data_IF_772659563887
#
_entry.id   IF_772659563887
#
_cell.length_a   1.000
_cell.length_b   1.000
_cell.length_c   1.000
_cell.angle_alpha   90.00
_cell.angle_beta   90.00
_cell.angle_gamma   90.00
#
_symmetry.space_group_name_H-M   'P 1'
#
loop_
_entity.id
_entity.type
_entity.pdbx_description
1 polymer ?
#
# COMPACT_ATOMS: atom_id res chain seq x y z
N UNK A 1 -11.73 8.28 0.02
CA UNK A 1 -10.71 9.05 0.50
C UNK A 1 -9.50 8.06 0.12
N UNK A 2 -8.56 8.41 -0.89
CA UNK A 2 -7.08 7.41 -0.63
C UNK A 2 -6.64 7.07 0.62
N UNK A 3 -6.02 6.05 0.69
CA UNK A 3 -5.66 5.47 2.02
C UNK A 3 -3.60 5.73 1.39
N UNK A 4 -3.12 6.53 2.69
CA UNK A 4 -1.90 6.94 2.77
C UNK A 4 -0.31 5.77 2.75
N UNK A 5 0.43 5.89 1.94
CA UNK A 5 1.52 5.01 1.64
C UNK A 5 2.78 5.82 2.24
N UNK A 6 3.85 5.12 2.94
CA UNK A 6 4.50 5.36 2.90
C UNK A 6 5.90 4.97 2.33
N UNK A 7 6.45 5.68 1.74
CA UNK A 7 7.70 5.08 0.57
C UNK A 7 9.18 5.39 1.15
N UNK A 8 10.37 4.80 1.28
CA UNK A 8 11.73 4.63 1.79
C UNK A 8 12.32 4.11 0.45
N UNK A 9 13.69 4.88 0.34
CA UNK A 9 14.54 3.66 -0.46
C UNK A 9 16.06 3.56 0.82
N UNK A 10 15.88 2.41 0.54
CA UNK A 10 16.76 1.16 1.33
C UNK A 10 17.97 0.43 0.29
N UNK A 11 19.18 0.45 0.75
CA UNK A 11 19.97 -0.28 0.17
C UNK A 11 19.62 -1.65 0.25
N UNK A 12 20.24 -2.34 -1.01
CA UNK A 12 19.75 -3.84 -1.14
C UNK A 12 20.76 -4.54 -0.53
N UNK A 13 21.26 -4.41 0.95
CA UNK A 13 22.22 -5.40 1.34
C UNK A 13 21.21 -5.91 2.82
N UNK A 14 22.21 -6.61 3.57
CA UNK A 14 22.40 -7.38 4.58
C UNK A 14 22.08 -6.35 5.63
N UNK A 15 20.94 -6.57 6.12
CA UNK A 15 20.37 -5.71 7.52
C UNK A 15 19.74 -4.26 6.97
N UNK A 16 19.46 -3.84 6.06
CA UNK A 16 19.13 -2.62 5.56
C UNK A 16 17.73 -2.50 5.90
N UNK A 17 17.07 -3.80 5.65
CA UNK A 17 15.25 -3.91 5.89
C UNK A 17 15.07 -3.80 7.02
N UNK A 18 15.58 -4.75 7.67
CA UNK A 18 15.49 -5.33 9.28
C UNK A 18 15.85 -3.93 10.44
N UNK A 19 16.85 -2.78 9.65
CA UNK A 19 17.15 -1.83 10.68
C UNK A 19 15.90 -0.48 10.89
N UNK A 20 15.37 -0.62 9.41
CA UNK A 20 14.16 0.48 9.13
C UNK A 20 12.85 -0.30 9.85
N UNK A 21 12.68 -1.42 10.10
CA UNK A 21 11.68 -2.17 10.34
C UNK A 21 11.87 -2.10 12.13
N UNK A 22 13.08 -2.19 12.55
CA UNK A 22 13.44 -2.14 14.30
C UNK A 22 12.90 -0.79 14.64
N UNK A 23 13.16 0.05 13.28
CA UNK A 23 12.83 1.75 14.30
C UNK A 23 11.57 1.93 13.95
N UNK A 24 10.88 1.63 13.27
CA UNK A 24 8.98 1.56 13.73
C UNK A 24 8.68 0.53 14.08
N UNK A 25 9.35 -0.60 14.76
CA UNK A 25 8.51 -1.49 15.80
C UNK A 25 9.13 -0.70 17.16
N UNK A 26 10.21 0.16 17.25
CA UNK A 26 10.97 0.87 18.51
C UNK A 26 9.90 1.65 19.30
N UNK A 27 9.38 2.17 17.94
CA UNK A 27 8.25 3.67 17.82
C UNK A 27 7.27 3.50 18.14
N UNK A 28 6.87 1.66 18.23
CA UNK A 28 5.49 1.74 18.55
C UNK A 28 4.04 1.31 17.08
N UNK A 29 4.87 1.42 15.71
CA UNK A 29 4.52 1.17 14.73
C UNK A 29 3.85 0.36 13.99
N UNK A 30 2.34 -0.12 13.87
CA UNK A 30 2.12 -1.31 13.33
C UNK A 30 1.95 -1.46 11.60
N UNK A 31 2.62 -2.28 11.30
CA UNK A 31 2.65 -2.39 9.66
C UNK A 31 1.10 -3.16 9.31
N UNK A 32 0.36 -3.03 8.68
CA UNK A 32 -0.83 -2.94 7.65
C UNK A 32 -0.21 -4.03 6.39
N UNK A 33 0.80 -3.52 5.93
CA UNK A 33 1.25 -4.04 4.03
C UNK A 33 2.84 -2.98 3.96
N UNK A 34 3.51 -4.44 3.75
CA UNK A 34 4.67 -4.36 2.99
C UNK A 34 4.77 -4.92 1.39
N UNK A 35 5.81 -3.94 0.56
CA UNK A 35 6.40 -4.17 -0.36
C UNK A 35 7.65 -3.83 -0.63
N UNK A 36 8.63 -4.27 -1.09
CA UNK A 36 9.52 -4.10 -1.65
C UNK A 36 9.75 -4.35 -3.32
N UNK A 37 10.36 -3.46 -4.33
CA UNK A 37 10.47 -3.45 -5.33
C UNK A 37 11.77 -3.59 -5.61
N UNK A 38 13.00 -4.42 -5.69
CA UNK A 38 14.61 -4.37 -6.02
C UNK A 38 14.74 -3.47 -7.41
N UNK A 39 15.83 -3.13 -6.79
CA UNK A 39 16.97 -2.86 -7.90
C UNK A 39 18.28 -3.22 -7.98
N UNK A 40 19.42 -2.93 -8.68
CA UNK A 40 20.44 -3.67 -8.18
C UNK A 40 20.79 -3.28 -6.87
N UNK A 41 21.16 -2.11 -6.70
CA UNK A 41 21.56 -1.32 -5.39
C UNK A 41 20.65 -0.85 -4.92
N UNK A 42 19.61 -0.92 -4.43
CA UNK A 42 18.31 -0.15 -4.17
C UNK A 42 17.49 -0.97 -4.25
N UNK A 43 16.50 -0.94 -2.91
CA UNK A 43 15.09 -1.20 -2.56
C UNK A 43 14.33 0.22 -2.41
N UNK A 44 12.54 -0.12 -3.07
CA UNK A 44 11.71 0.56 -2.73
C UNK A 44 10.88 -0.13 -2.00
N UNK A 45 10.97 0.82 -0.38
CA UNK A 45 9.98 -0.19 0.32
C UNK A 45 9.21 0.99 0.60
N UNK A 46 7.33 0.19 0.57
CA UNK A 46 6.38 0.80 0.55
C UNK A 46 5.46 0.26 1.90
N UNK A 47 5.23 0.99 2.69
CA UNK A 47 4.52 0.30 3.55
C UNK A 47 3.08 1.67 3.81
N UNK A 48 2.17 0.77 4.44
CA UNK A 48 0.87 0.96 5.04
C UNK A 48 0.86 0.83 6.40
N UNK A 49 0.83 2.44 7.50
CA UNK A 49 0.72 1.82 8.53
C UNK A 49 -0.33 2.18 9.20
N UNK A 50 -0.26 2.21 10.75
CA UNK A 50 -1.30 2.67 11.60
C UNK A 50 -1.01 4.24 11.65
N UNK A 51 0.13 4.34 11.83
CA UNK A 51 0.24 6.11 12.28
C UNK A 51 1.60 6.86 10.95
N UNK A 52 0.75 7.13 10.36
CA UNK A 52 1.40 7.31 8.94
C UNK A 52 2.59 8.83 9.13
N UNK A 53 2.06 9.66 9.80
CA UNK A 53 2.68 11.01 10.15
C UNK A 53 4.13 10.51 11.21
N UNK A 54 3.85 9.68 12.07
CA UNK A 54 4.78 9.53 12.95
C UNK A 54 5.68 8.02 12.64
N UNK A 55 5.14 7.48 11.67
CA UNK A 55 6.54 6.42 10.97
C UNK A 55 7.47 7.70 10.26
N UNK A 56 6.56 8.46 9.27
CA UNK A 56 7.71 9.40 8.23
C UNK A 56 8.84 9.89 9.00
N UNK A 57 8.23 10.68 10.49
CA UNK A 57 9.27 11.81 11.76
C UNK A 57 10.31 10.50 12.04
N UNK A 58 9.85 9.25 12.47
CA UNK A 58 11.04 8.24 12.55
C UNK A 58 11.79 7.95 11.66
N UNK A 59 11.40 7.66 9.99
CA UNK A 59 12.32 7.23 9.50
C UNK A 59 13.31 8.49 9.06
N UNK A 60 12.48 9.80 8.88
CA UNK A 60 13.43 11.08 8.74
C UNK A 60 14.57 11.36 9.82
N UNK A 61 14.05 11.04 10.86
CA UNK A 61 14.79 10.89 12.27
C UNK A 61 15.76 9.91 12.21
N UNK A 62 15.85 8.99 11.33
CA UNK A 62 16.92 7.70 11.65
C UNK A 62 17.46 7.35 10.31
N UNK A 63 17.61 8.77 9.48
CA UNK A 63 18.70 8.88 8.28
C UNK A 63 17.62 8.23 6.93
N UNK A 64 16.35 7.78 6.43
CA UNK A 64 16.10 7.30 5.93
C UNK A 64 14.19 8.37 5.66
N UNK A 65 15.02 9.37 4.61
CA UNK A 65 13.87 9.69 3.71
C UNK A 65 12.89 9.35 3.14
N UNK A 66 11.55 9.56 3.65
CA UNK A 66 10.65 9.00 3.59
C UNK A 66 9.66 9.72 2.84
N UNK A 67 8.46 9.43 2.12
CA UNK A 67 7.79 10.21 1.36
C UNK A 67 6.08 9.67 1.47
N UNK A 68 5.03 10.52 1.24
CA UNK A 68 3.89 9.76 1.54
C UNK A 68 2.99 9.82 -0.05
N UNK A 69 2.37 8.72 -0.20
CA UNK A 69 2.01 8.67 -1.51
C UNK A 69 0.47 8.38 -0.94
N UNK A 70 -0.62 8.64 -1.65
CA UNK A 70 -2.38 8.22 -2.08
C UNK A 70 -2.53 6.91 -2.96
N UNK A 71 -2.92 6.23 -2.54
CA UNK A 71 -3.15 4.74 -2.98
C UNK A 71 -4.83 4.73 -2.69
N UNK A 72 -5.31 3.95 -3.95
CA UNK A 72 -6.86 3.47 -3.95
C UNK A 72 -6.69 1.76 -3.01
N UNK A 73 -7.31 1.78 -1.94
CA UNK A 73 -7.56 0.17 -1.44
C UNK A 73 -8.74 -0.05 -1.80
N UNK A 74 -9.00 -1.35 -1.86
CA UNK A 74 -10.42 -2.33 -2.04
C UNK A 74 -10.40 -3.31 -1.55
N UNK A 75 -11.45 -3.92 -1.08
CA UNK A 75 -11.91 -4.89 -0.75
C UNK A 75 -12.79 -6.02 -2.13
N UNK A 76 -11.93 -7.07 -1.55
CA UNK A 76 -12.51 -8.03 -3.14
C UNK A 76 -12.08 -9.75 -2.14
N UNK A 77 -13.60 -10.04 -2.63
CA UNK A 77 -13.67 -11.62 -2.26
C UNK A 77 -12.60 -12.45 -2.36
N UNK A 78 -12.41 -12.91 -1.19
CA UNK A 78 -11.09 -13.76 -1.37
C UNK A 78 -11.52 -15.12 -1.83
N UNK A 79 -11.20 -15.13 -3.35
CA UNK A 79 -11.40 -16.62 -4.27
C UNK A 79 -10.90 -16.46 -5.48
N UNK A 80 -10.58 -17.37 -6.09
CA UNK A 80 -10.06 -17.56 -7.61
C UNK A 80 -10.79 -16.47 -8.46
N UNK A 81 -10.10 -15.18 -8.97
CA UNK A 81 -10.66 -14.76 -9.76
C UNK A 81 -11.30 -12.89 -9.39
N UNK A 82 -11.36 -13.53 -7.80
CA UNK A 82 -11.44 -11.91 -7.29
C UNK A 82 -10.85 -10.66 -7.99
N UNK A 83 -9.47 -10.66 -7.70
CA UNK A 83 -8.64 -9.82 -8.01
C UNK A 83 -9.21 -9.28 -9.77
N UNK A 84 -9.09 -10.32 -10.65
CA UNK A 84 -8.67 -10.30 -12.45
C UNK A 84 -10.33 -9.91 -11.98
N UNK A 85 -11.55 -9.74 -11.63
CA UNK A 85 -12.75 -8.82 -12.00
C UNK A 85 -12.75 -7.33 -12.08
N UNK A 86 -11.48 -6.78 -10.90
CA UNK A 86 -11.44 -5.43 -10.16
C UNK A 86 -10.23 -5.06 -11.52
N UNK A 87 -9.47 -6.02 -12.18
CA UNK A 87 -8.51 -5.84 -12.78
C UNK A 87 -9.51 -5.05 -14.38
N UNK A 88 -10.23 -5.96 -14.64
CA UNK A 88 -10.87 -6.00 -15.90
C UNK A 88 -11.59 -4.67 -16.20
N UNK A 89 -12.40 -4.37 -15.03
CA UNK A 89 -12.83 -3.01 -14.54
C UNK A 89 -12.03 -2.32 -15.16
N UNK A 90 -11.12 -2.19 -14.32
CA UNK A 90 -10.15 -0.74 -14.65
C UNK A 90 -9.50 -0.62 -15.85
N UNK A 91 -9.36 -2.16 -16.66
CA UNK A 91 -9.04 -2.01 -18.44
C UNK A 91 -9.15 -1.54 -19.20
N UNK A 92 -10.96 -1.88 -18.71
CA UNK A 92 -12.11 -1.40 -19.64
C UNK A 92 -12.57 0.25 -19.61
N UNK A 93 -11.57 0.86 -18.72
CA UNK A 93 -11.76 2.40 -17.98
C UNK A 93 -10.79 2.75 -18.65
N UNK A 94 -10.28 2.51 -18.83
CA UNK A 94 -8.50 3.05 -19.24
C UNK A 94 -7.56 3.19 -18.48
N UNK A 95 -8.33 3.05 -17.05
CA UNK A 95 -6.99 2.93 -16.16
C UNK A 95 -6.02 1.85 -15.71
N UNK A 96 -4.77 2.82 -16.01
CA UNK A 96 -3.51 1.89 -15.70
C UNK A 96 -3.35 1.79 -14.04
N UNK A 97 -2.70 0.64 -13.69
CA UNK A 97 -1.88 0.57 -12.53
C UNK A 97 -0.74 0.14 -12.45
N UNK A 98 0.14 1.15 -12.00
CA UNK A 98 1.44 1.14 -11.79
C UNK A 98 2.05 0.37 -10.66
N UNK A 99 1.29 0.17 -9.61
CA UNK A 99 1.75 -1.40 -9.15
C UNK A 99 0.43 -1.55 -8.22
N UNK A 100 0.74 -3.06 -7.63
CA UNK A 100 -0.46 -3.39 -6.49
C UNK A 100 0.22 -4.47 -5.73
N UNK A 101 -0.12 -4.33 -3.87
CA UNK A 101 0.17 -5.59 -3.20
C UNK A 101 -1.29 -5.36 -2.10
N UNK A 102 -1.04 -6.58 -1.41
CA UNK A 102 -1.97 -6.87 -0.89
C UNK A 102 -1.68 -6.17 0.88
N UNK A 103 -2.73 -5.83 1.83
CA UNK A 103 -2.28 -5.70 3.18
C UNK A 103 -2.62 -7.11 4.10
N UNK A 104 -1.96 -6.95 4.95
CA UNK A 104 -2.72 -7.78 6.18
C UNK A 104 -3.79 -7.71 6.78
N UNK A 105 -5.13 -8.36 6.26
CA UNK A 105 -6.24 -8.12 6.55
C UNK A 105 -7.39 -9.39 7.92
N UNK A 106 -7.53 -8.75 8.84
CA UNK A 106 -8.18 -9.30 9.50
C UNK A 106 -9.84 -10.07 9.43
N UNK A 107 -10.17 -9.40 7.91
CA UNK A 107 -11.10 -10.57 7.17
C UNK A 107 -10.82 -12.15 6.88
N UNK A 108 -12.03 -12.88 7.21
CA UNK A 108 -12.05 -14.07 6.79
C UNK A 108 -12.67 -14.75 5.24
N UNK A 109 -12.99 -12.76 4.63
CA UNK A 109 -13.96 -13.17 3.57
C UNK A 109 -13.42 -12.66 2.28
N UNK A 110 -12.61 -12.02 3.02
CA UNK A 110 -12.17 -10.72 1.88
C UNK A 110 -10.48 -10.08 2.10
N UNK A 111 -9.93 -10.11 0.58
CA UNK A 111 -9.10 -9.73 0.48
C UNK A 111 -8.86 -8.26 0.29
N UNK A 112 -7.44 -7.50 1.15
CA UNK A 112 -7.61 -6.13 1.54
C UNK A 112 -6.59 -5.74 0.06
N UNK A 113 -6.53 -4.81 -1.04
CA UNK A 113 -5.89 -4.48 -2.02
C UNK A 113 -5.11 -3.06 -1.95
N UNK A 114 -4.14 -2.87 -2.30
CA UNK A 114 -4.11 -1.43 -2.78
C UNK A 114 -3.67 -1.07 -4.10
N UNK A 115 -3.56 -0.12 -4.81
CA UNK A 115 -3.25 0.27 -5.95
C UNK A 115 -2.82 1.88 -6.46
N UNK A 116 -1.72 1.68 -6.87
CA UNK A 116 -1.25 2.70 -7.67
C UNK A 116 -1.37 3.33 -9.02
N UNK A 117 -2.69 4.28 -8.71
CA UNK A 117 -2.82 4.90 -10.29
C UNK A 117 -2.72 6.86 -10.20
N UNK A 118 -2.99 6.92 -11.37
CA UNK A 118 -2.36 8.36 -11.40
C UNK A 118 -3.86 9.45 -11.12
N UNK A 119 -4.91 8.82 -10.83
CA UNK A 119 -5.97 9.89 -10.40
C UNK A 119 -7.27 9.06 -9.69
N UNK A 120 -6.68 9.23 -8.30
CA UNK A 120 -7.60 8.22 -6.99
C UNK A 120 -9.39 8.31 -7.24
N UNK A 121 -9.60 9.56 -7.48
CA UNK A 121 -10.97 9.99 -7.45
C UNK A 121 -11.64 9.67 -8.69
N UNK A 122 -11.07 9.40 -9.85
CA UNK A 122 -11.65 9.03 -11.10
C UNK A 122 -11.49 7.27 -10.72
N UNK A 123 -10.61 6.43 -10.04
CA UNK A 123 -10.65 5.16 -9.86
C UNK A 123 -11.57 4.82 -8.90
N UNK A 124 -11.78 5.08 -7.63
CA UNK A 124 -12.84 5.13 -7.00
C UNK A 124 -14.09 5.09 -7.30
N UNK A 125 -14.62 6.06 -7.87
CA UNK A 125 -15.63 6.40 -8.57
C UNK A 125 -15.96 5.22 -9.23
N UNK A 126 -15.22 4.83 -10.48
CA UNK A 126 -15.42 3.70 -11.59
C UNK A 126 -15.48 2.49 -10.34
N UNK A 127 -15.04 2.32 -9.49
CA UNK A 127 -15.01 0.93 -8.71
C UNK A 127 -16.00 0.90 -8.26
N UNK A 128 -16.72 2.02 -7.49
CA UNK A 128 -17.83 2.00 -6.70
C UNK A 128 -19.50 1.81 -7.52
N UNK A 129 -19.28 2.35 -8.59
CA UNK A 129 -20.25 2.12 -9.67
C UNK A 129 -20.26 0.97 -9.93
N UNK A 130 -19.30 -0.37 -9.81
CA UNK A 130 -19.17 -1.23 -10.30
C UNK A 130 -19.25 -2.44 -9.20
N UNK A 131 -20.02 -1.87 -7.48
CA UNK A 131 -20.15 -2.40 -6.73
C UNK A 131 -18.75 -2.99 -5.64
N UNK A 132 -17.69 -2.45 -6.17
CA UNK A 132 -16.18 -2.67 -5.37
C UNK A 132 -16.50 -1.99 -4.44
N UNK A 133 -16.46 -2.50 -3.45
CA UNK A 133 -15.81 -1.53 -1.55
C UNK A 133 -14.42 -0.71 -1.70
N UNK A 134 -14.74 0.36 -1.67
CA UNK A 134 -13.75 0.82 -1.56
C UNK A 134 -13.31 1.04 0.12
N UNK A 135 -12.00 1.02 0.26
CA UNK A 135 -11.29 1.01 1.81
C UNK A 135 -10.74 2.69 2.46
N UNK A 136 -10.84 2.81 3.37
CA UNK A 136 -10.69 4.39 3.76
C UNK A 136 -9.55 3.88 4.97
N UNK A 137 -8.51 4.72 5.46
CA UNK A 137 -7.74 4.12 6.44
C UNK A 137 -8.00 3.85 7.81
N UNK A 138 -9.43 3.87 8.31
CA UNK A 138 -9.87 3.25 9.33
C UNK A 138 -10.31 2.09 9.26
N UNK A 139 -10.39 1.55 7.95
CA UNK A 139 -11.06 0.04 7.72
C UNK A 139 -9.93 -0.51 7.74
N UNK A 140 -8.65 -0.38 7.54
CA UNK A 140 -7.29 -1.02 7.56
C UNK A 140 -6.36 -1.20 9.25
#
# INVERSE_FOLDING_TARGET
>A
MAVKQVSVLIQNEEGSLSKVINALANGGIDLRAMSIADTENYGILRLIVDDTAKAVDILNNSGYPARIKELTAFAIPDQPGGLAHVLNILDESDINIEYTYSLITRDKDYAYTVIRVADNDITERVLREHGIRILEEEDI
#
